data_IF_401066438289
#
_entry.id   IF_401066438289
#
_cell.length_a   1.000
_cell.length_b   1.000
_cell.length_c   1.000
_cell.angle_alpha   90.00
_cell.angle_beta   90.00
_cell.angle_gamma   90.00
#
_symmetry.space_group_name_H-M   'P 1'
#
loop_
_entity.id
_entity.type
_entity.pdbx_description
1 polymer ?
#
# COMPACT_ATOMS: atom_id res chain seq x y z
N UNK A 1 -21.46 20.85 -3.82
CA UNK A 1 -20.41 19.28 -2.76
C UNK A 1 -19.92 19.08 -3.87
N UNK A 2 -18.19 19.43 -3.43
CA UNK A 2 -16.92 18.69 -4.36
C UNK A 2 -16.98 17.43 -4.80
N UNK A 3 -16.25 16.99 -5.85
CA UNK A 3 -15.89 15.25 -6.14
C UNK A 3 -15.27 15.27 -4.96
N UNK A 4 -15.37 14.26 -4.46
CA UNK A 4 -14.50 13.56 -3.41
C UNK A 4 -13.20 12.64 -4.02
N UNK A 5 -13.25 12.59 -5.26
CA UNK A 5 -12.16 12.03 -5.81
C UNK A 5 -11.98 13.00 -6.95
N UNK A 6 -10.04 12.70 -7.55
CA UNK A 6 -9.32 13.61 -8.39
C UNK A 6 -8.53 12.21 -9.39
N UNK A 7 -8.48 12.31 -10.42
CA UNK A 7 -7.49 11.59 -11.07
C UNK A 7 -6.08 12.37 -10.62
N UNK A 8 -5.17 11.19 -10.20
CA UNK A 8 -3.88 11.02 -9.83
C UNK A 8 -2.15 10.94 -10.94
N UNK A 9 -2.40 11.86 -11.82
CA UNK A 9 -2.18 11.69 -12.75
C UNK A 9 -0.17 11.35 -12.40
N UNK A 10 0.22 12.56 -11.64
CA UNK A 10 1.53 11.88 -11.55
C UNK A 10 2.08 10.60 -10.39
N UNK A 11 0.88 10.10 -10.21
CA UNK A 11 1.06 8.96 -9.13
C UNK A 11 1.29 7.32 -10.52
N UNK A 12 1.10 8.18 -11.94
CA UNK A 12 1.33 7.08 -13.16
C UNK A 12 2.79 6.59 -12.75
N UNK A 13 3.38 7.69 -13.24
CA UNK A 13 4.67 7.44 -13.60
C UNK A 13 5.61 6.77 -12.48
N UNK A 14 5.15 6.69 -10.97
CA UNK A 14 5.93 6.49 -9.95
C UNK A 14 5.75 5.00 -9.68
N UNK A 15 4.40 4.72 -10.51
CA UNK A 15 3.72 3.40 -10.45
C UNK A 15 4.44 2.61 -11.46
N UNK A 16 4.61 3.43 -12.31
CA UNK A 16 5.20 2.65 -13.66
C UNK A 16 6.96 2.08 -12.81
N UNK A 17 7.48 2.81 -12.08
CA UNK A 17 8.53 2.46 -11.74
C UNK A 17 8.90 1.48 -10.53
N UNK A 18 7.91 1.82 -10.19
CA UNK A 18 8.23 0.89 -8.59
C UNK A 18 7.56 -0.84 -9.58
N UNK A 19 6.68 -0.70 -10.19
CA UNK A 19 5.91 -2.03 -10.87
C UNK A 19 7.22 -2.71 -11.71
N UNK A 20 7.66 -1.58 -12.73
CA UNK A 20 8.87 -2.68 -13.77
C UNK A 20 10.40 -2.90 -12.49
N UNK A 21 10.20 -2.35 -11.32
CA UNK A 21 11.50 -3.03 -10.33
C UNK A 21 10.86 -3.86 -9.26
N UNK A 22 9.73 -3.86 -8.73
CA UNK A 22 9.01 -4.62 -7.34
C UNK A 22 8.18 -5.66 -7.90
N UNK A 23 7.30 -4.92 -8.70
CA UNK A 23 5.44 -5.63 -9.06
C UNK A 23 5.67 -5.92 -10.45
N UNK A 24 6.92 -6.94 -11.11
CA UNK A 24 7.01 -7.48 -12.71
C UNK A 24 5.54 -7.88 -13.18
N UNK A 25 4.59 -8.89 -11.92
CA UNK A 25 3.60 -9.45 -12.24
C UNK A 25 2.33 -8.73 -12.03
N UNK A 26 2.70 -7.77 -11.90
CA UNK A 26 1.42 -6.66 -12.50
C UNK A 26 2.04 -6.04 -13.96
N UNK A 27 2.81 -5.71 -14.71
CA UNK A 27 3.26 -5.29 -15.98
C UNK A 27 2.13 -5.12 -16.45
N UNK A 28 0.92 -6.41 -16.41
CA UNK A 28 0.06 -6.53 -17.24
C UNK A 28 -1.38 -6.00 -17.29
N UNK A 29 -1.06 -5.72 -16.01
CA UNK A 29 -2.57 -5.13 -14.93
C UNK A 29 -3.09 -3.63 -15.33
N UNK A 30 -3.94 -3.10 -15.68
CA UNK A 30 -4.47 -2.01 -15.91
C UNK A 30 -5.34 -1.45 -14.67
N UNK A 31 -4.31 -0.32 -13.77
CA UNK A 31 -4.57 -0.16 -12.71
C UNK A 31 -4.68 1.83 -12.96
N UNK A 32 -6.12 2.34 -11.88
CA UNK A 32 -6.33 3.53 -12.11
C UNK A 32 -5.74 3.88 -10.86
N UNK A 33 -5.64 5.44 -10.76
CA UNK A 33 -4.96 5.77 -9.86
C UNK A 33 -5.88 7.27 -9.26
N UNK A 34 -6.67 6.68 -8.42
CA UNK A 34 -7.11 8.16 -7.62
C UNK A 34 -6.52 8.91 -6.20
N UNK A 35 -7.17 10.36 -6.52
CA UNK A 35 -7.11 10.55 -4.67
C UNK A 35 -8.36 10.90 -4.51
N UNK A 36 -8.17 10.79 -3.00
CA UNK A 36 -9.44 11.18 -2.31
C UNK A 36 -9.39 12.21 -1.51
N UNK A 37 -10.43 13.10 -1.53
CA UNK A 37 -9.97 14.34 -1.55
C UNK A 37 -10.53 15.28 -0.39
N UNK A 38 -11.78 14.30 0.64
CA UNK A 38 -11.94 14.64 1.82
C UNK A 38 -11.57 13.62 2.99
N UNK A 39 -11.35 13.86 4.14
CA UNK A 39 -11.11 13.03 5.60
C UNK A 39 -11.26 11.67 5.17
N UNK A 40 -10.28 11.15 5.25
CA UNK A 40 -10.15 9.85 5.35
C UNK A 40 -9.70 9.03 6.60
N UNK A 41 -10.31 8.74 7.21
CA UNK A 41 -10.05 8.11 8.38
C UNK A 41 -10.97 6.66 8.80
N UNK A 42 -10.31 5.77 9.45
CA UNK A 42 -10.53 4.41 10.10
C UNK A 42 -10.39 4.46 11.58
N UNK A 43 -11.28 4.48 12.69
CA UNK A 43 -10.88 3.83 14.12
C UNK A 43 -10.05 5.15 14.93
N UNK A 44 -10.10 6.45 14.16
CA UNK A 44 -8.88 7.50 14.66
C UNK A 44 -7.92 7.47 13.59
N UNK A 45 -7.59 6.55 13.25
CA UNK A 45 -6.05 7.02 12.55
C UNK A 45 -6.38 6.80 10.54
N UNK A 46 -5.45 7.87 10.35
CA UNK A 46 -5.60 8.56 8.94
C UNK A 46 -5.62 7.35 8.18
N UNK A 47 -6.49 7.13 7.19
CA UNK A 47 -5.71 6.44 6.03
C UNK A 47 -5.21 6.80 5.02
N UNK A 48 -3.57 6.46 4.53
CA UNK A 48 -2.50 6.47 3.64
C UNK A 48 -3.10 6.39 2.53
N UNK A 49 -3.67 5.18 2.16
CA UNK A 49 -4.18 4.42 0.80
C UNK A 49 -5.15 3.50 0.89
N UNK A 50 -5.66 3.10 -0.22
CA UNK A 50 -6.16 1.31 -0.40
C UNK A 50 -6.11 1.09 -1.79
N UNK A 51 -5.80 -0.19 -2.10
CA UNK A 51 -5.97 -0.87 -3.29
C UNK A 51 -7.54 -1.81 -3.14
N UNK A 52 -8.01 -1.29 -4.26
CA UNK A 52 -9.38 -2.52 -4.88
C UNK A 52 -9.19 -3.25 -5.91
N UNK A 53 -9.55 -4.33 -5.85
CA UNK A 53 -9.80 -5.06 -7.29
C UNK A 53 -11.09 -5.30 -7.63
N UNK A 54 -10.99 -4.40 -9.22
CA UNK A 54 -12.12 -4.30 -9.69
C UNK A 54 -13.27 -5.60 -9.98
N UNK A 55 -13.85 -5.81 -9.67
CA UNK A 55 -15.29 -6.77 -10.11
C UNK A 55 -15.25 -6.91 -11.36
N UNK A 56 -15.51 -8.06 -11.96
CA UNK A 56 -16.27 -8.00 -13.56
C UNK A 56 -17.20 -6.86 -14.13
N UNK A 57 -17.79 -6.84 -13.14
CA UNK A 57 -18.69 -5.31 -13.68
C UNK A 57 -17.90 -3.98 -13.77
N UNK A 58 -16.92 -3.89 -13.11
CA UNK A 58 -16.42 -2.70 -12.83
C UNK A 58 -15.24 -2.68 -13.86
N UNK A 59 -14.49 -3.84 -14.29
CA UNK A 59 -13.83 -4.30 -15.68
C UNK A 59 -14.38 -4.42 -16.75
N UNK A 60 -15.78 -4.09 -17.18
CA UNK A 60 -16.95 -4.14 -18.23
C UNK A 60 -16.43 -2.55 -18.54
N UNK A 61 -17.27 -1.60 -17.20
CA UNK A 61 -17.00 -0.24 -17.62
C UNK A 61 -15.82 0.41 -17.56
N UNK A 62 -15.05 0.16 -17.25
CA UNK A 62 -13.62 1.06 -17.46
C UNK A 62 -12.75 0.42 -17.66
N UNK A 63 -12.57 -1.31 -17.68
CA UNK A 63 -11.33 -1.92 -18.07
C UNK A 63 -10.52 -1.65 -16.88
N UNK A 64 -9.85 -1.46 -15.77
CA UNK A 64 -9.05 -1.70 -14.96
C UNK A 64 -9.69 -2.93 -14.35
N UNK A 65 -8.18 -3.34 -13.86
CA UNK A 65 -8.24 -4.70 -13.00
C UNK A 65 -8.08 -4.13 -11.46
N UNK A 66 -7.65 -2.89 -11.57
CA UNK A 66 -7.72 -2.38 -9.56
C UNK A 66 -7.55 -0.67 -9.78
N UNK A 67 -8.30 -0.19 -8.77
CA UNK A 67 -7.97 1.61 -8.36
C UNK A 67 -7.59 1.15 -6.76
N UNK A 68 -5.99 2.31 -6.94
CA UNK A 68 -5.78 2.34 -6.49
C UNK A 68 -5.78 3.74 -5.61
N UNK A 69 -6.20 3.89 -4.65
CA UNK A 69 -6.62 5.13 -3.70
C UNK A 69 -5.85 5.70 -2.59
N UNK A 70 -5.46 7.21 -3.13
CA UNK A 70 -4.40 7.59 -1.84
C UNK A 70 -5.25 9.03 -1.45
N UNK A 71 -4.79 8.87 0.03
CA UNK A 71 -5.00 10.27 0.54
C UNK A 71 -4.42 11.50 -0.01
N UNK A 72 -5.41 12.52 -0.83
CA UNK A 72 -4.85 13.47 -1.11
C UNK A 72 -3.44 14.35 -0.60
N UNK A 73 -4.11 14.75 0.94
CA UNK A 73 -3.87 15.62 1.94
C UNK A 73 -2.43 15.12 2.82
N UNK A 74 -2.34 13.78 2.76
CA UNK A 74 -1.28 13.10 2.99
C UNK A 74 -0.54 12.92 1.49
N UNK A 75 -0.32 12.53 0.78
CA UNK A 75 0.02 12.86 -0.72
C UNK A 75 0.91 14.32 -0.98
N UNK A 76 0.15 15.20 -0.70
CA UNK A 76 0.76 16.21 -0.83
C UNK A 76 1.90 16.89 0.12
N UNK A 77 1.92 16.18 1.08
CA UNK A 77 2.57 16.58 2.37
C UNK A 77 4.23 16.25 2.95
N UNK A 78 3.88 15.12 2.20
CA UNK A 78 5.04 13.52 2.52
C UNK A 78 5.83 14.30 1.22
N UNK A 79 7.59 13.31 1.41
CA UNK A 79 8.56 13.31 0.41
C UNK A 79 8.51 12.39 -0.37
N UNK A 80 8.70 12.37 -1.73
CA UNK A 80 9.37 11.47 -2.51
C UNK A 80 9.61 10.17 -2.18
N UNK A 81 10.26 9.79 -1.02
CA UNK A 81 10.34 8.40 -0.85
C UNK A 81 9.39 8.14 0.21
N UNK A 82 8.74 8.49 1.13
CA UNK A 82 7.41 8.26 1.44
C UNK A 82 6.23 8.30 0.76
N UNK A 83 6.55 8.75 -0.61
CA UNK A 83 5.17 8.89 -1.37
C UNK A 83 5.76 7.47 -1.97
N UNK A 84 6.89 6.79 -2.60
CA UNK A 84 7.16 5.64 -3.16
C UNK A 84 6.91 4.52 -2.00
N UNK A 85 6.84 4.81 -0.63
CA UNK A 85 6.90 3.75 0.20
C UNK A 85 5.28 3.35 0.04
N UNK A 86 4.55 4.32 0.21
CA UNK A 86 3.06 4.61 0.16
C UNK A 86 2.67 3.65 -0.93
N UNK A 87 2.82 4.43 -2.17
CA UNK A 87 2.44 3.79 -3.23
C UNK A 87 3.05 2.00 -3.46
N UNK A 88 4.06 1.78 -3.50
CA UNK A 88 4.61 0.43 -3.32
C UNK A 88 3.94 -0.48 -2.10
N UNK A 89 3.51 -0.15 -1.01
CA UNK A 89 2.46 -0.64 0.02
C UNK A 89 1.45 -0.75 -0.93
N UNK A 90 0.71 0.15 -1.24
CA UNK A 90 -0.67 -0.37 -2.37
C UNK A 90 -0.21 -1.41 -3.08
N UNK A 91 0.42 -1.41 -3.96
CA UNK A 91 0.72 -2.20 -5.10
C UNK A 91 1.08 -3.64 -4.58
N UNK A 92 1.78 -3.92 -3.35
CA UNK A 92 1.96 -4.97 -2.73
C UNK A 92 0.37 -5.85 -2.43
N UNK A 93 -0.87 -5.08 -2.66
CA UNK A 93 -2.43 -5.47 -2.66
C UNK A 93 -2.65 -6.17 -3.76
N UNK A 94 -1.74 -5.53 -4.47
CA UNK A 94 -2.23 -5.73 -6.49
C UNK A 94 -1.29 -7.46 -6.27
N UNK A 95 -2.11 -8.29 -6.69
CA UNK A 95 -1.74 -10.28 -6.84
C UNK A 95 -2.38 -10.62 -8.48
N UNK A 96 -1.12 -11.52 -8.54
CA UNK A 96 -1.77 -12.29 -10.09
C UNK A 96 -1.87 -13.39 -9.50
N UNK A 97 -2.79 -14.73 -9.72
CA UNK A 97 -2.83 -15.98 -9.32
C UNK A 97 -2.62 -17.11 -10.51
N UNK A 98 -1.32 -17.49 -10.80
CA UNK A 98 -1.01 -18.31 -11.62
C UNK A 98 -1.81 -19.48 -11.78
N UNK A 99 -2.41 -19.81 -10.92
CA UNK A 99 -3.15 -21.81 -10.93
C UNK A 99 -5.11 -20.96 -11.55
N UNK A 100 -5.51 -19.87 -11.12
CA UNK A 100 -6.72 -19.39 -11.52
C UNK A 100 -6.27 -18.28 -12.85
N UNK A 101 -5.11 -17.74 -12.94
CA UNK A 101 -4.82 -16.75 -14.21
C UNK A 101 -5.84 -16.28 -13.86
N UNK A 102 -5.83 -14.98 -12.67
CA UNK A 102 -6.62 -14.08 -11.96
C UNK A 102 -5.85 -13.03 -11.78
N UNK A 103 -6.37 -11.64 -11.95
CA UNK A 103 -5.78 -10.78 -10.48
C UNK A 103 -6.85 -11.23 -9.19
N UNK A 104 -5.87 -10.57 -8.15
CA UNK A 104 -5.94 -11.31 -6.63
C UNK A 104 -5.57 -9.75 -5.82
N UNK A 105 -6.77 -10.09 -4.48
CA UNK A 105 -6.01 -9.09 -3.80
C UNK A 105 -5.09 -9.55 -2.87
N UNK A 106 -4.12 -9.48 -2.33
CA UNK A 106 -3.15 -10.03 -1.13
C UNK A 106 -3.54 -9.53 -0.07
N UNK A 107 -3.65 -10.35 1.02
CA UNK A 107 -3.40 -9.80 2.32
C UNK A 107 -2.09 -9.51 3.20
N UNK A 108 -1.67 -8.74 4.36
CA UNK A 108 -0.70 -7.88 4.58
C UNK A 108 -0.06 -9.26 4.93
N UNK A 109 1.42 -9.36 4.67
CA UNK A 109 1.99 -10.59 5.32
C UNK A 109 2.33 -10.69 6.53
N UNK A 110 1.39 -9.42 8.27
CA UNK A 110 1.95 -9.41 8.94
C UNK A 110 0.35 -8.82 10.01
N UNK A 111 -0.30 -9.27 10.24
CA UNK A 111 -1.43 -8.63 11.27
C UNK A 111 -1.54 -9.06 12.77
N UNK A 112 -0.57 -8.06 13.45
CA UNK A 112 -0.17 -8.82 15.13
C UNK A 112 0.07 -7.48 16.06
N UNK A 113 0.32 -8.32 17.08
CA UNK A 113 -0.08 -6.89 18.24
C UNK A 113 1.69 -6.25 18.61
N UNK A 114 2.07 -5.35 18.72
CA UNK A 114 3.15 -5.28 19.43
C UNK A 114 3.55 -6.26 20.77
N UNK A 115 2.14 -6.23 21.67
CA UNK A 115 2.48 -6.83 22.63
C UNK A 115 2.73 -8.37 22.97
N UNK A 116 2.17 -8.57 21.61
CA UNK A 116 2.47 -10.64 21.70
C UNK A 116 3.64 -10.61 21.36
N UNK A 117 4.26 -10.16 20.37
CA UNK A 117 5.89 -9.98 19.63
C UNK A 117 6.62 -9.29 21.40
N UNK A 118 6.69 -8.34 22.15
CA UNK A 118 7.25 -8.69 22.83
C UNK A 118 7.14 -9.29 24.31
N UNK A 119 6.53 -10.09 24.67
CA UNK A 119 5.91 -11.01 25.18
C UNK A 119 6.36 -12.82 24.93
N UNK A 120 6.25 -12.69 23.31
CA UNK A 120 6.31 -14.36 23.21
C UNK A 120 7.38 -14.31 21.95
N UNK A 121 8.17 -13.01 21.57
CA UNK A 121 9.28 -13.23 20.52
C UNK A 121 8.70 -13.46 19.23
N UNK A 122 9.79 -13.71 18.62
CA UNK A 122 9.34 -14.34 17.20
C UNK A 122 8.19 -15.54 16.75
N UNK A 123 7.15 -15.32 17.37
CA UNK A 123 6.68 -16.68 17.81
C UNK A 123 5.66 -17.51 16.46
N UNK A 124 5.75 -16.83 15.36
CA UNK A 124 5.77 -17.07 14.43
C UNK A 124 6.22 -16.80 12.93
N UNK A 125 5.93 -17.62 11.98
CA UNK A 125 7.11 -17.36 10.72
C UNK A 125 6.78 -15.84 10.09
N UNK A 126 5.52 -15.72 10.25
CA UNK A 126 5.42 -13.97 9.22
C UNK A 126 6.20 -12.76 10.51
N UNK A 127 5.85 -13.09 11.53
CA UNK A 127 6.41 -12.51 12.48
C UNK A 127 7.67 -11.96 12.62
N UNK A 128 8.81 -13.79 12.30
CA UNK A 128 10.09 -14.02 12.17
C UNK A 128 10.57 -13.47 10.74
N UNK A 129 9.76 -13.56 9.69
CA UNK A 129 10.34 -12.98 8.38
C UNK A 129 10.24 -11.18 8.32
N UNK A 130 9.02 -10.80 9.00
CA UNK A 130 9.09 -9.15 9.76
C UNK A 130 10.19 -8.79 10.00
N UNK A 131 10.67 -9.68 11.49
CA UNK A 131 11.34 -9.16 12.64
C UNK A 131 12.83 -9.34 11.48
N UNK A 132 13.57 -10.14 10.86
CA UNK A 132 14.42 -10.11 10.05
C UNK A 132 14.70 -9.22 8.72
N UNK A 133 13.26 -8.96 8.59
CA UNK A 133 13.88 -7.25 7.88
C UNK A 133 13.58 -6.32 7.81
N UNK A 134 12.92 -5.97 9.39
CA UNK A 134 13.47 -5.47 10.18
C UNK A 134 15.15 -4.94 10.97
N UNK A 135 15.35 -5.70 11.40
CA UNK A 135 16.80 -6.21 11.88
C UNK A 135 18.14 -5.60 10.54
N UNK A 136 17.68 -6.45 8.99
CA UNK A 136 18.39 -5.98 8.15
C UNK A 136 18.84 -4.32 8.28
N UNK A 137 17.50 -3.95 8.31
CA UNK A 137 17.74 -2.36 7.78
C UNK A 137 18.32 -1.53 8.91
N UNK A 138 18.23 -2.08 10.15
CA UNK A 138 19.42 -1.78 11.25
C UNK A 138 20.74 -1.64 11.12
N UNK A 139 20.92 -3.01 10.53
CA UNK A 139 22.01 -3.15 10.18
C UNK A 139 22.84 -2.01 9.11
N UNK A 140 22.22 -1.56 8.01
CA UNK A 140 22.32 -0.94 6.95
C UNK A 140 22.24 0.67 7.23
N UNK A 141 21.12 1.16 7.59
CA UNK A 141 20.88 2.29 8.58
C UNK A 141 20.31 2.62 9.16
N UNK A 142 20.59 3.46 10.38
CA UNK A 142 20.13 3.95 11.38
C UNK A 142 18.94 4.49 10.82
N UNK A 143 17.92 4.10 11.36
CA UNK A 143 16.39 4.83 10.59
C UNK A 143 16.32 6.10 11.55
N UNK A 144 16.01 7.56 11.35
CA UNK A 144 15.40 8.33 11.43
C UNK A 144 13.56 7.82 11.87
N UNK A 145 13.59 7.13 12.86
CA UNK A 145 12.10 6.75 13.19
C UNK A 145 11.40 7.66 13.92
N UNK A 146 11.17 8.53 12.83
CA UNK A 146 10.09 9.60 13.34
C UNK A 146 9.01 8.63 13.74
N UNK A 147 8.61 8.29 14.81
CA UNK A 147 7.23 7.76 14.68
C UNK A 147 5.88 8.99 14.82
N UNK A 148 5.30 8.60 13.50
CA UNK A 148 4.02 9.45 13.70
C UNK A 148 3.02 8.71 14.46
N UNK A 149 2.59 9.34 15.54
CA UNK A 149 1.70 9.42 16.30
C UNK A 149 1.40 8.91 17.72
N UNK A 150 1.19 10.07 18.76
CA UNK A 150 0.75 10.18 19.84
C UNK A 150 0.49 11.58 20.89
N UNK A 151 0.14 12.61 20.18
CA UNK A 151 -0.39 13.64 20.59
C UNK A 151 -1.91 13.28 21.37
N UNK A 152 -2.11 13.21 22.38
CA UNK A 152 -3.35 13.41 23.57
C UNK A 152 -4.27 14.17 22.93
#
# INVERSE_FOLDING_TARGET
MGLKYEIAEDVQNLAKQLISKYHPHLGLAKIAYIFKTDTWKKNGKTILGSAHRCSEKEKLLHGYDFIITLNHFVWATVDVNRKMAILDHELCHCGWDDDEAKFILVPHDLEDFVDVVRRHGLYMPDVEAMGRAMHQLNLFEKPNLKVVGGNE
#
